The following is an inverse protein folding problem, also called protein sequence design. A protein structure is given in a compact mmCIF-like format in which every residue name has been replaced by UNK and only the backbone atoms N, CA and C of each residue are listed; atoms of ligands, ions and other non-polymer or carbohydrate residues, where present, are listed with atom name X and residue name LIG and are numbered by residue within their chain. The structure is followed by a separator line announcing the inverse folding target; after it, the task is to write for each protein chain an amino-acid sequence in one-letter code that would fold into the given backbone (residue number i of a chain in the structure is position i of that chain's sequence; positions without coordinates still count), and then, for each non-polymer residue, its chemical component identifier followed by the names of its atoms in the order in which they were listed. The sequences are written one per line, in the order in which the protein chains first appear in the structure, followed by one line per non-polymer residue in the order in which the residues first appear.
data_IF_540963692453
#
_entry.id   IF_540963692453
#
_cell.length_a   1.000
_cell.length_b   1.000
_cell.length_c   1.000
_cell.angle_alpha   90.00
_cell.angle_beta   90.00
_cell.angle_gamma   90.00
#
_symmetry.space_group_name_H-M   'P 1'
#
loop_
_entity.id
_entity.type
_entity.pdbx_description
1 polymer ?
#
# COMPACT_ATOMS: atom_id res chain seq x y z
N UNK A 1 1.59 -29.09 2.68
CA UNK A 1 0.73 -29.21 2.20
C UNK A 1 0.26 -28.48 1.19
N UNK A 2 -0.33 -28.97 0.23
CA UNK A 2 -1.07 -27.49 -0.73
C UNK A 2 -2.31 -27.01 -0.01
N UNK A 3 -2.23 -25.61 -0.07
CA UNK A 3 -3.08 -24.84 0.43
C UNK A 3 -4.27 -24.92 -0.79
N UNK A 4 -5.24 -25.52 -0.29
CA UNK A 4 -6.62 -25.64 -0.98
C UNK A 4 -7.32 -24.17 -0.96
N UNK A 5 -7.30 -23.75 0.40
CA UNK A 5 -8.10 -22.20 0.62
C UNK A 5 -7.80 -21.17 -0.61
N UNK A 6 -6.74 -21.48 -1.57
CA UNK A 6 -6.05 -20.44 -2.28
C UNK A 6 -6.10 -20.93 -3.61
N UNK A 7 -7.05 -22.84 -3.82
CA UNK A 7 -7.03 -23.00 -5.31
C UNK A 7 -8.07 -22.46 -5.90
N UNK A 8 -7.49 -22.16 -6.87
CA UNK A 8 -8.40 -21.68 -8.50
C UNK A 8 -8.16 -22.33 -9.67
N UNK A 9 -9.58 -22.13 -10.10
CA UNK A 9 -9.89 -23.30 -11.43
C UNK A 9 -8.49 -22.84 -12.47
N UNK A 10 -7.26 -22.45 -12.08
CA UNK A 10 -6.00 -21.88 -13.26
C UNK A 10 -6.03 -22.93 -14.68
N UNK A 11 -6.64 -24.51 -14.54
CA UNK A 11 -6.10 -25.72 -15.63
C UNK A 11 -7.09 -24.78 -16.65
N UNK A 12 -8.31 -23.85 -16.24
CA UNK A 12 -9.57 -23.74 -17.00
C UNK A 12 -8.92 -23.04 -18.09
N UNK A 13 -7.78 -22.30 -18.20
CA UNK A 13 -7.54 -21.05 -18.66
C UNK A 13 -5.71 -21.39 -18.43
N UNK A 14 -5.64 -22.44 -19.02
CA UNK A 14 -3.84 -22.91 -19.54
C UNK A 14 -2.71 -22.11 -18.52
N UNK A 15 -3.53 -21.46 -16.90
CA UNK A 15 -2.02 -20.61 -16.04
C UNK A 15 -1.95 -21.81 -15.30
N UNK A 16 -0.55 -21.55 -14.58
CA UNK A 16 -0.57 -22.47 -13.19
C UNK A 16 -1.16 -21.40 -11.87
N UNK A 17 -1.68 -22.70 -10.76
CA UNK A 17 -1.79 -21.72 -9.50
C UNK A 17 -1.02 -20.30 -9.39
N UNK A 18 0.41 -20.38 -9.17
CA UNK A 18 0.99 -19.20 -8.95
C UNK A 18 0.97 -17.96 -9.49
N UNK A 19 0.06 -18.27 -11.37
CA UNK A 19 -0.27 -16.93 -12.13
C UNK A 19 -1.14 -16.25 -11.11
N UNK A 20 -2.08 -16.56 -10.71
CA UNK A 20 -3.07 -16.22 -10.15
C UNK A 20 -2.37 -14.57 -8.89
N UNK A 21 -1.54 -15.33 -8.03
CA UNK A 21 -1.05 -13.89 -6.85
C UNK A 21 0.52 -13.49 -7.80
N UNK A 22 1.13 -14.03 -8.68
CA UNK A 22 2.44 -13.11 -9.53
C UNK A 22 1.86 -12.34 -10.58
N UNK A 23 1.47 -13.10 -11.69
CA UNK A 23 1.17 -11.97 -13.05
C UNK A 23 -0.13 -11.35 -12.78
N UNK A 24 -1.22 -12.45 -12.78
CA UNK A 24 -2.56 -11.45 -12.28
C UNK A 24 -3.00 -10.17 -11.11
N UNK A 25 -2.22 -10.83 -10.29
CA UNK A 25 -1.98 -9.70 -9.42
C UNK A 25 -1.21 -8.46 -9.53
N UNK A 26 -0.11 -8.78 -9.99
CA UNK A 26 0.45 -7.39 -10.22
C UNK A 26 -0.26 -6.78 -11.61
N UNK A 27 -0.63 -7.32 -12.55
CA UNK A 27 -1.88 -6.77 -13.79
C UNK A 27 -3.26 -6.03 -13.15
N UNK A 28 -3.82 -6.96 -12.24
CA UNK A 28 -5.44 -6.93 -12.45
C UNK A 28 -5.21 -5.90 -10.83
N UNK A 29 -4.60 -6.41 -9.45
CA UNK A 29 -5.16 -6.16 -8.53
C UNK A 29 -3.74 -5.18 -7.83
N UNK A 30 -3.13 -4.55 -8.38
CA UNK A 30 -2.40 -3.35 -8.22
C UNK A 30 -2.43 -1.75 -8.78
N UNK A 31 -2.44 -1.15 -7.73
CA UNK A 31 -2.80 0.66 -7.89
C UNK A 31 -1.52 1.02 -7.90
N UNK A 32 -1.41 2.01 -9.51
CA UNK A 32 -0.73 2.82 -9.14
C UNK A 32 -0.31 4.15 -8.62
N UNK A 33 0.55 4.40 -7.54
CA UNK A 33 0.53 5.40 -6.32
C UNK A 33 2.18 6.01 -6.97
N UNK A 34 2.26 7.35 -6.68
CA UNK A 34 3.40 8.19 -6.74
C UNK A 34 3.89 7.89 -5.48
N UNK A 35 5.55 8.05 -5.70
CA UNK A 35 6.33 7.48 -4.91
C UNK A 35 7.06 8.68 -3.95
N UNK A 36 6.87 9.82 -4.06
CA UNK A 36 7.19 11.35 -3.64
C UNK A 36 5.84 11.91 -3.93
N UNK A 37 6.14 13.14 -3.44
CA UNK A 37 5.12 14.47 -3.67
C UNK A 37 6.35 15.27 -4.47
N UNK A 38 5.24 15.83 -5.30
CA UNK A 38 5.74 16.58 -6.51
C UNK A 38 6.62 17.51 -6.24
N UNK A 39 6.90 18.21 -5.13
CA UNK A 39 8.09 18.79 -4.62
C UNK A 39 9.39 18.15 -4.64
N UNK A 40 9.05 16.78 -3.97
CA UNK A 40 10.15 16.25 -3.74
C UNK A 40 10.60 15.79 -5.23
N UNK A 41 9.82 15.47 -5.65
CA UNK A 41 10.45 14.67 -7.18
C UNK A 41 10.77 15.96 -8.00
N UNK A 42 10.49 16.97 -7.83
CA UNK A 42 11.34 18.79 -8.67
C UNK A 42 12.85 18.27 -8.08
N UNK A 43 12.53 18.39 -6.47
CA UNK A 43 14.39 18.84 -6.32
C UNK A 43 14.98 17.61 -6.68
N UNK A 44 14.66 16.10 -6.93
CA UNK A 44 16.00 15.02 -7.30
C UNK A 44 15.95 15.43 -9.02
N UNK A 45 14.95 15.80 -10.13
CA UNK A 45 15.14 15.97 -10.91
C UNK A 45 16.10 17.35 -11.74
N UNK A 46 15.90 18.50 -10.48
CA UNK A 46 16.55 19.45 -10.68
C UNK A 46 18.18 18.85 -10.48
N UNK A 47 18.93 18.50 -9.44
CA UNK A 47 19.65 17.69 -8.88
C UNK A 47 20.21 17.10 -9.99
N UNK A 48 19.63 15.96 -10.71
CA UNK A 48 20.27 14.93 -12.02
C UNK A 48 20.58 15.74 -12.97
N UNK A 49 19.73 16.64 -13.54
CA UNK A 49 19.45 17.94 -14.68
C UNK A 49 20.37 18.61 -14.62
N UNK A 50 21.10 19.01 -13.56
CA UNK A 50 22.67 19.68 -13.04
C UNK A 50 23.41 19.08 -13.56
N UNK A 51 23.51 17.77 -13.18
CA UNK A 51 24.57 16.70 -13.49
C UNK A 51 24.81 16.01 -15.34
N UNK A 52 23.51 15.72 -15.13
CA UNK A 52 23.55 15.11 -16.68
C UNK A 52 23.95 16.19 -17.76
N UNK A 53 24.38 15.43 -18.62
CA UNK A 53 24.81 16.18 -19.61
C UNK A 53 23.99 15.71 -21.51
N UNK A 54 23.22 14.76 -20.86
CA UNK A 54 22.28 14.02 -22.47
C UNK A 54 21.19 13.41 -21.81
N UNK A 55 20.11 13.57 -22.13
CA UNK A 55 18.81 13.04 -21.77
C UNK A 55 18.88 11.54 -22.00
N UNK A 56 19.52 10.91 -22.48
CA UNK A 56 19.70 9.25 -21.73
C UNK A 56 20.54 9.29 -20.48
N UNK A 57 21.28 10.06 -20.08
CA UNK A 57 21.99 10.34 -18.70
C UNK A 57 21.07 10.89 -17.89
N UNK A 58 19.84 11.84 -18.35
CA UNK A 58 19.25 12.03 -17.27
C UNK A 58 18.21 11.11 -17.05
N UNK A 59 17.55 10.43 -17.93
CA UNK A 59 16.72 8.99 -17.73
C UNK A 59 17.31 8.10 -17.06
N UNK A 60 18.53 7.84 -17.37
CA UNK A 60 19.63 6.49 -16.71
C UNK A 60 19.45 6.64 -15.27
N UNK A 61 19.77 7.99 -14.88
CA UNK A 61 20.21 8.68 -13.33
C UNK A 61 18.70 8.56 -12.61
N UNK A 62 17.87 9.09 -13.35
CA UNK A 62 16.17 9.00 -12.80
C UNK A 62 15.33 7.57 -12.47
N UNK A 63 16.11 6.72 -13.45
CA UNK A 63 15.67 5.23 -13.03
C UNK A 63 16.35 4.52 -11.81
N UNK A 64 17.54 5.08 -11.81
CA UNK A 64 18.60 4.46 -10.72
C UNK A 64 17.79 5.45 -9.18
N UNK A 65 17.52 6.66 -9.48
CA UNK A 65 17.00 7.38 -7.72
C UNK A 65 15.35 7.09 -8.00
N UNK A 66 14.79 6.84 -8.58
CA UNK A 66 13.17 5.80 -8.51
C UNK A 66 13.46 4.49 -7.77
N UNK A 67 14.36 3.42 -7.95
CA UNK A 67 14.83 2.21 -7.88
C UNK A 67 15.55 2.86 -6.10
N UNK A 68 16.49 3.48 -5.82
CA UNK A 68 16.90 4.13 -4.65
C UNK A 68 15.91 4.44 -3.14
N UNK A 69 14.57 5.22 -3.93
CA UNK A 69 13.77 6.16 -3.46
C UNK A 69 12.96 5.12 -2.69
N UNK A 70 12.24 3.95 -3.47
CA UNK A 70 11.43 2.94 -3.46
C UNK A 70 12.24 2.24 -2.36
N UNK A 71 13.62 2.03 -2.32
CA UNK A 71 14.17 1.15 -1.45
C UNK A 71 14.17 2.06 0.27
N UNK A 72 14.69 3.05 0.02
CA UNK A 72 14.48 3.86 1.35
C UNK A 72 13.36 3.74 2.03
N UNK A 73 12.11 4.26 1.53
CA UNK A 73 11.18 4.40 1.60
C UNK A 73 10.09 2.84 2.08
N UNK A 74 10.73 1.81 1.68
CA UNK A 74 10.21 0.28 2.29
C UNK A 74 10.97 -0.13 3.13
N UNK A 75 12.30 0.26 3.56
CA UNK A 75 13.11 0.29 4.60
C UNK A 75 12.22 1.05 5.68
N UNK A 76 12.37 2.40 5.79
CA UNK A 76 11.79 3.17 6.90
C UNK A 76 10.38 2.66 6.99
N UNK A 77 9.20 2.18 5.80
CA UNK A 77 7.93 1.98 6.33
C UNK A 77 8.13 0.32 7.19
N UNK A 78 9.17 -0.68 7.14
CA UNK A 78 9.25 -1.53 7.51
C UNK A 78 9.85 -1.38 8.70
N UNK A 79 10.92 -0.53 8.84
CA UNK A 79 11.20 0.27 10.48
C UNK A 79 10.05 0.74 11.40
N UNK A 80 9.36 1.31 10.94
CA UNK A 80 8.26 2.14 11.69
C UNK A 80 6.99 0.96 11.64
N UNK A 81 6.99 -0.14 11.34
CA UNK A 81 6.02 -1.19 11.32
C UNK A 81 6.52 -1.97 12.42
N UNK A 82 7.79 -1.93 12.64
CA UNK A 82 8.27 -3.00 14.37
C UNK A 82 7.69 -2.32 15.48
N UNK A 83 8.01 -0.87 15.33
CA UNK A 83 7.98 0.21 16.51
C UNK A 83 6.51 0.61 17.22
N UNK A 84 5.56 0.57 15.49
CA UNK A 84 3.86 0.25 15.85
C UNK A 84 3.78 -1.09 16.48
N UNK A 85 4.02 -2.05 15.71
CA UNK A 85 3.34 -3.16 16.21
C UNK A 85 3.65 -3.37 17.30
N UNK A 86 4.96 -3.37 18.18
CA UNK A 86 5.54 -3.43 19.06
C UNK A 86 5.14 -2.70 20.45
N UNK A 87 4.37 -1.36 20.13
CA UNK A 87 3.86 -0.52 20.97
C UNK A 87 2.69 0.11 20.77
N UNK A 88 1.79 -0.24 21.02
CA UNK A 88 0.04 -0.39 20.85
C UNK A 88 0.26 1.34 21.01
N UNK A 89 0.59 2.11 22.29
CA UNK A 89 0.01 3.11 22.79
C UNK A 89 0.76 4.60 21.31
N UNK A 90 1.82 3.69 20.24
CA UNK A 90 2.01 4.84 19.18
C UNK A 90 1.05 5.13 17.88
N UNK A 91 -0.57 4.53 18.43
CA UNK A 91 -1.37 4.83 17.65
C UNK A 91 -2.49 4.64 18.66
N UNK A 92 -4.05 5.26 18.30
CA UNK A 92 -4.74 5.24 19.32
C UNK A 92 -5.15 3.83 19.27
N UNK A 93 -5.56 2.99 20.45
CA UNK A 93 -5.91 1.67 20.48
C UNK A 93 -7.03 1.19 20.08
N UNK A 94 -8.04 1.62 19.66
CA UNK A 94 -9.19 1.80 18.84
C UNK A 94 -8.53 1.36 16.96
N UNK A 95 -7.36 1.69 16.35
CA UNK A 95 -7.39 1.53 15.63
C UNK A 95 -5.74 0.81 14.84
N UNK A 96 -5.34 0.24 16.13
CA UNK A 96 -4.00 -0.12 15.87
C UNK A 96 -4.11 -1.47 14.89
N UNK A 97 -5.50 -2.41 15.24
CA UNK A 97 -5.80 -3.57 14.61
C UNK A 97 -5.74 -3.25 13.13
N UNK A 98 -6.54 -2.28 12.91
CA UNK A 98 -5.96 -1.49 10.89
C UNK A 98 -5.09 -0.77 10.97
N UNK A 99 -3.84 -0.27 11.56
CA UNK A 99 -2.42 -0.19 11.20
C UNK A 99 -1.77 -1.29 11.29
N UNK A 100 -2.01 -2.46 11.58
CA UNK A 100 -1.18 -3.53 11.26
C UNK A 100 -1.72 -4.21 10.42
N UNK A 101 -3.13 -4.12 9.84
CA UNK A 101 -3.53 -4.66 8.42
C UNK A 101 -2.98 -3.70 7.58
N UNK A 102 -2.52 -2.40 7.22
CA UNK A 102 -2.13 -2.12 6.32
C UNK A 102 -0.27 -2.40 6.01
N UNK A 103 0.19 -2.64 7.41
CA UNK A 103 1.63 -2.85 7.32
C UNK A 103 1.72 -4.45 6.39
N UNK A 104 1.32 -5.70 7.03
CA UNK A 104 1.05 -6.74 6.47
C UNK A 104 0.24 -7.27 5.58
N UNK A 105 -0.76 -6.56 4.79
CA UNK A 105 -1.20 -6.74 3.12
C UNK A 105 -1.11 -5.64 2.37
N UNK A 106 -0.06 -4.60 2.41
CA UNK A 106 0.06 -3.25 1.96
C UNK A 106 -0.63 -2.92 0.54
N UNK A 107 -1.75 -3.20 0.94
CA UNK A 107 -3.22 -3.16 0.33
C UNK A 107 -3.80 -1.81 -0.28
N UNK A 108 -4.44 -1.14 -0.59
CA UNK A 108 -4.40 -0.29 -1.06
C UNK A 108 -6.17 -0.34 -0.19
N UNK A 109 -7.06 -1.73 -0.07
CA UNK A 109 -8.17 -2.06 0.76
C UNK A 109 -7.05 -1.41 2.26
N UNK A 110 -6.48 -1.70 2.14
CA UNK A 110 -6.28 -2.43 4.31
C UNK A 110 -6.14 -0.51 4.31
N UNK A 111 -4.97 0.67 3.77
CA UNK A 111 -4.87 1.75 3.68
C UNK A 111 -6.67 2.40 3.80
N UNK A 112 -7.36 2.64 2.74
CA UNK A 112 -8.84 3.20 3.14
C UNK A 112 -9.52 2.12 4.48
N UNK A 113 -9.53 0.97 4.92
CA UNK A 113 -9.99 0.41 6.00
C UNK A 113 -9.06 1.60 7.05
N UNK A 114 -8.02 1.42 7.18
CA UNK A 114 -7.26 2.00 8.46
C UNK A 114 -7.81 3.80 8.29
N UNK A 115 -8.33 4.24 7.26
CA UNK A 115 -8.55 6.20 7.54
C UNK A 115 -10.14 5.64 7.85
N UNK A 116 -10.83 4.94 7.32
CA UNK A 116 -12.39 4.69 7.62
C UNK A 116 -12.54 4.45 8.86
N UNK A 117 -11.57 3.73 9.71
CA UNK A 117 -11.71 3.17 11.11
C UNK A 117 -12.10 4.84 12.27
N UNK A 118 -11.23 5.98 11.27
CA UNK A 118 -11.33 7.22 12.21
C UNK A 118 -13.13 8.13 12.19
N UNK A 119 -13.54 7.66 11.40
CA UNK A 119 -15.01 8.42 11.06
C UNK A 119 -16.02 7.89 11.59
N UNK A 120 -16.14 6.74 12.67
CA UNK A 120 -16.82 5.83 13.45
C UNK A 120 -17.90 5.27 12.95
N UNK A 121 -18.87 4.58 13.14
CA UNK A 121 -20.29 4.39 12.68
C UNK A 121 -21.18 5.16 13.18
N UNK A 122 -20.78 6.67 13.28
CA UNK A 122 -22.00 7.38 14.12
C UNK A 122 -23.15 8.04 12.95
N UNK A 123 -22.97 7.40 11.99
CA UNK A 123 -23.86 7.67 10.97
C UNK A 123 -25.62 6.90 10.94
N UNK A 124 -25.23 5.35 11.42
CA UNK A 124 -26.86 4.62 12.15
C UNK A 124 -27.50 4.45 13.22
N UNK A 125 -28.05 6.01 13.74
CA UNK A 125 -29.05 5.54 14.97
C UNK A 125 -30.11 5.36 13.76
N UNK A 126 -30.37 4.00 14.24
CA UNK A 126 -31.99 3.87 13.58
C UNK A 126 -32.72 4.75 15.07
N UNK A 127 -33.01 5.52 15.12
CA UNK A 127 -34.34 5.93 15.87
C UNK A 127 -35.41 5.44 15.88
N UNK A 128 -35.42 4.24 16.15
CA UNK A 128 -36.20 3.54 16.60
C UNK A 128 -37.41 4.04 17.90
N UNK A 129 -38.19 5.38 17.42
CA UNK A 129 -39.05 5.55 18.20
C UNK A 129 -39.94 4.11 18.31
N UNK A 130 -39.59 3.88 19.60
CA UNK A 130 -40.42 3.09 20.13
C UNK A 130 -41.42 3.93 20.76
N UNK A 131 -42.48 4.68 19.57
CA UNK A 131 -43.79 5.09 20.24
C UNK A 131 -44.90 4.56 19.69
N UNK A 132 -45.43 3.90 20.54
CA UNK A 132 -47.28 3.78 20.49
C UNK A 132 -48.31 3.60 18.91
N UNK A 133 -48.20 2.71 18.64
CA UNK A 133 -49.95 2.23 18.35
C UNK A 133 -50.32 0.35 18.33
#
# INVERSE_FOLDING_TARGET
MDDLEWAWPAWKFDLKMHDGFEQLHAKYNTFPSAIQNRQSFHCDLLEIATIATTKEELYKELAIRKQMRIFELTQELESLSYEIVANPGLIAATQWHHAIQVFRTKSFDSLVGYFASYIGSDGSNPSDNSSSF
#
